data_IF_486691117969
#
_entry.id   IF_486691117969
#
_cell.length_a   1.000
_cell.length_b   1.000
_cell.length_c   1.000
_cell.angle_alpha   90.00
_cell.angle_beta   90.00
_cell.angle_gamma   90.00
#
_symmetry.space_group_name_H-M   'P 1'
#
loop_
_entity.id
_entity.type
_entity.pdbx_description
1 polymer ?
#
# COMPACT_ATOMS: atom_id res chain seq x y z
N UNK A 1 8.37 -18.50 3.39
CA UNK A 1 8.34 -17.07 4.59
C UNK A 1 9.60 -16.03 4.80
N UNK A 2 9.09 -14.63 5.05
CA UNK A 2 7.94 -14.52 5.22
C UNK A 2 8.31 -12.88 4.86
N UNK A 3 8.65 -12.64 3.55
CA UNK A 3 8.69 -10.93 3.41
C UNK A 3 7.53 -9.86 3.82
N UNK A 4 6.48 -10.80 4.08
CA UNK A 4 5.86 -9.49 5.08
C UNK A 4 5.75 -9.40 6.40
N UNK A 5 6.81 -10.39 6.87
CA UNK A 5 7.48 -10.69 8.81
C UNK A 5 8.38 -9.34 8.21
N UNK A 6 9.45 -9.18 7.36
CA UNK A 6 10.61 -8.43 6.94
C UNK A 6 9.83 -7.40 7.06
N UNK A 7 8.89 -6.88 5.90
CA UNK A 7 8.74 -6.04 5.42
C UNK A 7 7.93 -5.23 6.80
N UNK A 8 6.90 -5.79 7.77
CA UNK A 8 6.71 -5.77 9.24
C UNK A 8 7.79 -4.85 10.02
N UNK A 9 8.59 -5.74 10.09
CA UNK A 9 10.22 -5.25 10.83
C UNK A 9 10.79 -3.80 10.30
N UNK A 10 10.23 -3.95 9.40
CA UNK A 10 11.41 -2.52 8.33
C UNK A 10 10.51 -1.79 8.64
N UNK A 11 8.80 -1.44 8.71
CA UNK A 11 8.15 -0.73 8.82
C UNK A 11 8.01 -0.20 9.95
N UNK A 12 8.14 -0.97 11.37
CA UNK A 12 8.40 -0.58 12.64
C UNK A 12 9.39 0.37 12.63
N UNK A 13 10.67 0.60 12.29
CA UNK A 13 11.76 0.97 12.43
C UNK A 13 11.89 2.37 11.81
N UNK A 14 10.52 2.53 10.57
CA UNK A 14 11.08 3.54 9.72
C UNK A 14 9.98 4.98 10.19
N UNK A 15 11.18 5.71 10.29
CA UNK A 15 10.61 7.14 10.66
C UNK A 15 9.75 7.68 10.31
N UNK A 16 9.01 7.05 8.96
CA UNK A 16 7.65 8.48 7.88
C UNK A 16 6.55 7.20 8.46
N UNK A 17 6.70 6.23 9.49
CA UNK A 17 5.45 6.12 9.73
C UNK A 17 4.79 6.37 10.51
N UNK A 18 5.68 7.62 11.21
CA UNK A 18 4.89 8.48 12.33
C UNK A 18 4.15 9.71 11.44
N UNK A 19 4.25 9.76 10.49
CA UNK A 19 3.36 10.80 9.30
C UNK A 19 1.88 10.25 8.88
N UNK A 20 2.20 8.81 8.93
CA UNK A 20 0.45 7.99 8.84
C UNK A 20 0.08 8.23 9.59
N UNK A 21 -0.40 7.80 10.92
CA UNK A 21 -1.20 7.57 11.82
C UNK A 21 -2.13 6.34 12.15
N UNK A 22 -3.22 6.29 11.94
CA UNK A 22 -3.76 5.11 12.22
C UNK A 22 -4.66 4.88 10.76
N UNK A 23 -4.42 3.86 10.73
CA UNK A 23 -4.96 3.22 9.36
C UNK A 23 -6.30 3.02 9.87
N UNK A 24 -7.47 3.62 8.97
CA UNK A 24 -9.14 3.91 8.80
C UNK A 24 -9.09 3.19 7.64
N UNK A 25 -10.27 1.97 7.99
CA UNK A 25 -10.58 1.74 6.84
C UNK A 25 -12.27 2.21 6.52
N UNK A 26 -12.17 2.47 5.05
CA UNK A 26 -13.98 3.10 5.32
C UNK A 26 -14.93 1.58 5.04
N UNK A 27 -15.80 2.02 5.62
CA UNK A 27 -17.13 0.88 5.66
C UNK A 27 -17.95 1.55 4.81
N UNK A 28 -18.32 0.33 3.82
CA UNK A 28 -19.45 0.38 2.49
C UNK A 28 -20.61 -0.04 3.21
N UNK A 29 -21.98 0.82 3.15
CA UNK A 29 -23.00 0.16 3.10
C UNK A 29 -23.05 -1.23 2.68
N UNK A 30 -23.04 -1.76 1.91
CA UNK A 30 -23.20 -2.78 1.66
C UNK A 30 -21.85 -3.87 1.37
N UNK A 31 -20.75 -3.40 2.17
CA UNK A 31 -19.46 -4.32 2.00
C UNK A 31 -18.64 -3.86 3.48
N UNK A 32 -18.84 -3.58 4.88
CA UNK A 32 -18.04 -3.46 5.83
C UNK A 32 -17.12 -3.38 5.81
N UNK A 33 -16.86 -5.21 5.21
CA UNK A 33 -15.36 -5.61 5.80
C UNK A 33 -14.45 -5.77 3.73
N UNK A 34 -15.04 -4.44 3.11
CA UNK A 34 -14.25 -5.06 1.97
C UNK A 34 -12.75 -4.84 1.84
N UNK A 35 -12.09 -3.83 2.70
CA UNK A 35 -10.90 -3.70 2.52
C UNK A 35 -10.02 -5.33 3.17
N UNK A 36 -10.54 -5.50 4.26
CA UNK A 36 -9.89 -6.76 4.83
C UNK A 36 -10.38 -7.55 3.87
N UNK A 37 -10.98 -7.84 3.30
CA UNK A 37 -11.27 -8.72 2.08
C UNK A 37 -10.60 -8.91 1.26
N UNK A 38 -10.36 -7.88 0.58
CA UNK A 38 -9.23 -7.53 -0.59
C UNK A 38 -7.52 -8.06 0.27
N UNK A 39 -7.71 -7.66 1.12
CA UNK A 39 -6.44 -7.90 1.68
C UNK A 39 -5.71 -9.33 1.80
N UNK A 40 -7.04 -10.22 2.51
CA UNK A 40 -6.73 -11.67 2.31
C UNK A 40 -6.91 -12.43 1.05
N UNK A 41 -7.62 -11.85 0.13
CA UNK A 41 -7.83 -12.43 -1.66
C UNK A 41 -6.28 -11.61 -2.16
N UNK A 42 -5.11 -11.04 -1.78
CA UNK A 42 -4.10 -10.26 -2.28
C UNK A 42 -3.00 -10.81 -1.80
N UNK A 43 -3.06 -10.97 -0.54
CA UNK A 43 -2.19 -11.47 0.15
C UNK A 43 -1.58 -10.30 0.39
N UNK A 44 -1.92 -9.17 1.34
CA UNK A 44 -1.62 -7.71 1.38
C UNK A 44 -1.98 -7.70 2.78
N UNK A 45 -0.68 -6.85 3.60
CA UNK A 45 -0.91 -6.51 4.93
C UNK A 45 -1.19 -5.32 5.46
N UNK A 46 -1.25 -4.91 6.24
CA UNK A 46 -1.33 -3.36 7.05
C UNK A 46 0.13 -2.95 6.58
N UNK A 47 1.45 -3.29 6.41
CA UNK A 47 2.54 -2.80 6.77
C UNK A 47 2.99 -2.64 4.95
N UNK A 48 2.16 -3.50 4.35
CA UNK A 48 2.68 -3.51 2.96
C UNK A 48 1.55 -1.60 2.33
N UNK A 49 0.91 -1.81 3.17
CA UNK A 49 -0.67 -0.53 2.97
C UNK A 49 0.60 1.09 3.30
N UNK A 50 1.05 0.80 4.32
CA UNK A 50 1.78 1.80 5.26
C UNK A 50 3.31 2.26 4.39
N UNK A 51 3.60 1.04 3.95
CA UNK A 51 4.73 1.32 2.56
C UNK A 51 4.16 2.32 1.36
N UNK A 52 3.22 1.28 1.30
CA UNK A 52 2.59 2.48 -0.35
C UNK A 52 2.03 3.92 -0.03
N UNK A 53 1.82 4.38 1.60
CA UNK A 53 1.47 5.16 1.72
C UNK A 53 2.46 6.02 1.91
N UNK A 54 3.51 5.77 2.54
CA UNK A 54 4.57 6.65 3.01
C UNK A 54 5.58 6.80 1.93
N UNK A 55 5.37 5.96 0.84
CA UNK A 55 6.85 5.76 -0.05
C UNK A 55 5.80 5.77 -1.60
N UNK A 56 4.64 5.56 -2.16
CA UNK A 56 4.07 5.42 -3.11
C UNK A 56 3.93 6.92 -3.95
N UNK A 57 4.14 6.39 -5.13
CA UNK A 57 3.77 7.87 -6.11
C UNK A 57 2.15 8.25 -5.56
N UNK A 58 1.90 9.40 -5.40
CA UNK A 58 1.16 10.11 -5.01
C UNK A 58 0.38 10.79 -6.70
N UNK A 59 -1.55 10.44 -6.52
CA UNK A 59 -2.15 10.40 -7.67
C UNK A 59 -3.49 10.84 -7.57
N UNK A 60 -4.33 11.15 -8.32
CA UNK A 60 -5.55 11.15 -7.95
C UNK A 60 -6.49 10.41 -9.10
N UNK A 61 -7.89 10.02 -8.52
CA UNK A 61 -8.78 9.03 -9.36
C UNK A 61 -9.93 9.05 -8.85
N UNK A 62 -11.17 9.79 -9.63
CA UNK A 62 -12.36 9.41 -9.58
C UNK A 62 -12.75 10.00 -7.72
N UNK A 63 -12.42 11.29 -7.64
CA UNK A 63 -12.42 11.75 -6.41
C UNK A 63 -11.79 11.38 -4.99
N UNK A 64 -10.39 10.53 -5.54
CA UNK A 64 -9.99 9.79 -4.13
C UNK A 64 -8.54 9.45 -4.40
N UNK A 65 -7.61 9.86 -3.71
CA UNK A 65 -6.14 9.83 -3.75
C UNK A 65 -6.07 8.34 -3.67
N UNK A 66 -4.83 8.09 -4.80
CA UNK A 66 -4.30 6.54 -5.10
C UNK A 66 -3.04 6.55 -4.43
N UNK A 67 -2.39 5.47 -4.11
CA UNK A 67 -0.99 6.23 -3.79
C UNK A 67 -0.34 4.58 -4.67
N UNK A 68 0.42 4.73 -5.29
CA UNK A 68 1.10 3.74 -6.25
C UNK A 68 2.66 3.27 -6.07
N UNK A 69 3.00 1.89 -5.18
CA UNK A 69 4.67 1.50 -5.67
C UNK A 69 4.68 1.11 -6.77
N UNK A 70 6.16 1.61 -7.63
CA UNK A 70 6.38 1.78 -8.37
C UNK A 70 8.31 1.08 -8.01
N UNK A 71 8.82 0.48 -9.31
CA UNK A 71 10.03 0.45 -9.26
C UNK A 71 11.26 1.72 -8.72
N UNK A 72 10.46 2.75 -9.38
CA UNK A 72 11.50 4.53 -9.02
C UNK A 72 11.14 4.85 -7.16
N UNK A 73 9.80 4.64 -7.16
CA UNK A 73 9.82 4.95 -5.66
C UNK A 73 10.17 4.19 -5.04
N UNK A 74 10.51 2.60 -4.84
CA UNK A 74 10.89 1.47 -3.97
C UNK A 74 12.84 1.71 -3.88
N UNK A 75 12.91 2.44 -4.82
CA UNK A 75 14.30 2.23 -5.62
C UNK A 75 15.57 3.12 -4.68
N UNK A 76 14.69 3.82 -4.09
CA UNK A 76 15.22 5.52 -3.10
C UNK A 76 14.23 5.09 -1.80
N UNK A 77 13.62 3.83 -1.27
CA UNK A 77 13.73 3.32 -0.18
C UNK A 77 14.25 2.10 0.70
N UNK A 78 14.09 1.98 1.76
CA UNK A 78 14.54 0.87 2.66
C UNK A 78 14.09 -0.42 1.73
N UNK A 79 12.92 -0.26 1.28
CA UNK A 79 12.14 -1.32 0.18
C UNK A 79 12.44 -2.10 -0.91
N UNK A 80 13.56 -1.50 -1.60
CA UNK A 80 14.32 -1.53 -2.34
C UNK A 80 14.52 -3.34 -3.00
N UNK A 81 14.63 -3.81 -1.70
CA UNK A 81 14.96 -5.47 -1.60
C UNK A 81 13.82 -5.92 -1.67
N UNK A 82 12.49 -5.48 -1.59
CA UNK A 82 11.23 -6.28 -1.36
C UNK A 82 10.93 -5.48 -3.11
N UNK A 83 11.32 -5.05 -4.22
CA UNK A 83 10.57 -4.51 -5.44
C UNK A 83 9.72 -5.38 -6.04
N UNK A 84 9.94 -7.07 -5.82
CA UNK A 84 8.56 -7.50 -6.82
C UNK A 84 8.04 -7.81 -6.03
N UNK A 85 7.84 -7.74 -4.83
CA UNK A 85 6.58 -8.56 -3.92
C UNK A 85 5.81 -7.12 -3.49
N UNK A 86 6.23 -5.36 -3.82
CA UNK A 86 5.89 -4.42 -3.37
C UNK A 86 5.40 -4.06 -5.03
N UNK A 87 6.09 -4.06 -6.26
CA UNK A 87 5.83 -4.37 -7.27
C UNK A 87 4.41 -3.95 -7.70
N UNK A 88 3.62 -2.58 -7.41
CA UNK A 88 2.34 -2.04 -8.39
C UNK A 88 1.04 -2.38 -7.32
N UNK A 89 1.59 -2.63 -5.58
CA UNK A 89 0.72 -2.37 -4.80
C UNK A 89 0.08 -0.93 -5.50
N UNK A 90 -1.21 -0.85 -4.74
CA UNK A 90 -2.23 0.14 -5.22
C UNK A 90 -2.77 0.61 -4.18
N UNK A 91 -2.79 1.50 -3.38
CA UNK A 91 -3.72 1.65 -1.86
C UNK A 91 -4.64 3.35 -2.35
N UNK A 92 -6.02 2.45 -2.72
CA UNK A 92 -6.95 3.84 -2.81
C UNK A 92 -7.85 4.25 -1.31
N UNK A 93 -7.26 6.17 -1.15
CA UNK A 93 -8.16 6.06 0.27
C UNK A 93 -8.96 7.79 -0.31
N UNK A 94 -9.95 7.91 0.38
CA UNK A 94 -10.98 8.90 0.94
C UNK A 94 -10.24 9.97 1.18
N UNK A 95 -9.03 10.28 2.08
CA UNK A 95 -8.53 11.33 2.71
C UNK A 95 -6.87 10.51 2.90
N UNK A 96 -6.17 11.52 2.48
CA UNK A 96 -4.73 10.81 2.86
C UNK A 96 -4.20 10.86 4.19
N UNK A 97 -2.56 10.46 4.32
CA UNK A 97 -2.00 10.55 5.48
C UNK A 97 -2.17 12.05 6.10
N UNK A 98 -2.34 12.47 7.79
CA UNK A 98 -2.53 11.53 8.41
C UNK A 98 -3.63 11.01 9.06
N UNK A 99 -3.51 9.71 9.29
CA UNK A 99 -5.32 9.03 9.78
C UNK A 99 -5.95 8.32 8.63
N UNK A 100 -5.45 7.53 7.26
CA UNK A 100 -5.65 7.61 6.48
C UNK A 100 -7.00 7.15 6.16
N UNK A 101 -7.97 6.96 5.26
CA UNK A 101 -9.13 6.81 4.82
C UNK A 101 -9.29 5.59 4.08
N UNK A 102 -9.04 4.38 4.11
CA UNK A 102 -8.40 3.86 2.84
C UNK A 102 -10.20 2.60 2.54
N UNK A 103 -10.33 2.63 1.26
CA UNK A 103 -10.99 2.39 0.57
C UNK A 103 -11.06 1.05 0.34
N UNK A 104 -9.69 1.00 -0.53
CA UNK A 104 -9.64 -0.66 -1.13
C UNK A 104 -8.14 -0.72 -1.36
N UNK A 105 -7.58 -1.51 -1.63
CA UNK A 105 -5.85 -1.94 -2.18
C UNK A 105 -5.63 -3.18 -2.87
N UNK A 106 -5.32 -3.25 -3.95
CA UNK A 106 -4.70 -3.89 -5.12
C UNK A 106 -3.94 -4.27 -5.74
N UNK A 107 -3.34 -4.78 -6.68
CA UNK A 107 -2.44 -4.99 -7.49
C UNK A 107 -2.31 -4.68 -8.93
N UNK A 108 -1.83 -3.48 -9.24
CA UNK A 108 -2.26 -2.89 -10.48
C UNK A 108 -1.15 -3.76 -11.43
N UNK A 109 -1.69 -4.63 -11.95
CA UNK A 109 -1.32 -6.03 -12.77
C UNK A 109 -0.45 -4.92 -13.84
N UNK A 110 -0.35 -3.81 -14.34
CA UNK A 110 -0.33 -3.14 -15.98
C UNK A 110 1.68 -2.99 -15.00
N UNK A 111 1.71 -2.40 -13.83
CA UNK A 111 2.45 -1.93 -13.28
C UNK A 111 3.68 -3.03 -12.52
N UNK A 112 3.21 -4.34 -12.44
CA UNK A 112 3.20 -5.54 -11.56
C UNK A 112 4.14 -6.49 -12.90
N UNK A 113 3.85 -6.42 -13.79
CA UNK A 113 4.06 -6.88 -14.99
C UNK A 113 5.29 -6.53 -15.96
N UNK A 114 5.74 -5.17 -15.75
CA UNK A 114 6.40 -4.58 -16.33
C UNK A 114 8.32 -4.67 -16.41
N UNK A 115 8.42 -6.20 -15.32
CA UNK A 115 9.53 -6.66 -15.07
C UNK A 115 9.50 -7.76 -15.96
N UNK A 116 8.48 -8.56 -16.59
CA UNK A 116 8.81 -9.88 -16.98
C UNK A 116 8.34 -9.86 -18.81
N UNK A 117 8.83 -8.64 -19.22
CA UNK A 117 9.52 -8.23 -20.37
C UNK A 117 10.54 -8.32 -20.99
#
# INVERSE_FOLDING_TARGET
>A
MDANKKITRLVEKDENQTHIGILISVNRRKDSNHLQRRQQQRAISNAMIEVALMYGTKGFSRGALVFTLNDRSLRHSPYYQFIDVLRGLRVVCLAGPPNPKILTAYWHEKTKRRVRK
#
